data_IF_413667072017
#
_entry.id   IF_413667072017
#
_cell.length_a   1.000
_cell.length_b   1.000
_cell.length_c   1.000
_cell.angle_alpha   90.00
_cell.angle_beta   90.00
_cell.angle_gamma   90.00
#
_symmetry.space_group_name_H-M   'P 1'
#
loop_
_entity.id
_entity.type
_entity.pdbx_description
1 polymer ?
#
# COMPACT_ATOMS: atom_id res chain seq x y z
N UNK A 1 -13.51 -11.25 14.81
CA UNK A 1 -13.82 -9.99 16.06
C UNK A 1 -12.07 -9.08 15.39
N UNK A 2 -12.34 -7.70 15.34
CA UNK A 2 -11.05 -6.87 15.22
C UNK A 2 -10.60 -7.15 16.84
N UNK A 3 -9.53 -7.66 16.93
CA UNK A 3 -9.28 -7.10 18.44
C UNK A 3 -8.87 -5.68 19.01
N UNK A 4 -8.73 -4.97 17.45
CA UNK A 4 -8.30 -3.52 18.36
C UNK A 4 -10.03 -2.65 18.35
N UNK A 5 -11.14 -3.44 18.15
CA UNK A 5 -12.32 -2.72 18.29
C UNK A 5 -12.55 -3.24 19.78
N UNK A 6 -12.29 -4.20 20.35
CA UNK A 6 -12.35 -5.29 21.56
C UNK A 6 -11.88 -4.31 22.49
N UNK A 7 -10.89 -3.95 22.57
CA UNK A 7 -9.50 -2.65 23.35
C UNK A 7 -10.37 -1.79 23.31
N UNK A 8 -10.79 -1.03 22.11
CA UNK A 8 -11.29 0.16 22.18
C UNK A 8 -12.82 0.02 23.15
N UNK A 9 -13.67 -0.78 23.13
CA UNK A 9 -14.56 -0.98 23.75
C UNK A 9 -14.47 -1.54 25.43
N UNK A 10 -13.33 -2.01 25.26
CA UNK A 10 -12.91 -1.90 26.90
C UNK A 10 -12.24 -0.84 27.14
N UNK A 11 -12.08 0.13 26.99
CA UNK A 11 -11.37 1.44 27.24
C UNK A 11 -9.58 1.24 27.09
N UNK A 12 -9.34 0.68 26.63
CA UNK A 12 -7.74 0.10 25.85
C UNK A 12 -7.37 0.68 25.14
N UNK A 13 -7.67 1.96 24.59
CA UNK A 13 -7.13 2.69 23.85
C UNK A 13 -6.12 3.00 23.30
N UNK A 14 -4.84 3.04 24.05
CA UNK A 14 -3.37 2.90 23.94
C UNK A 14 -3.39 1.47 22.82
N UNK A 15 -3.70 0.82 23.67
CA UNK A 15 -3.30 -0.89 22.77
C UNK A 15 -4.25 -1.00 21.44
N UNK A 16 -5.22 -0.50 21.65
CA UNK A 16 -6.05 -0.46 20.00
C UNK A 16 -5.51 0.25 19.13
N UNK A 17 -5.42 1.65 19.65
CA UNK A 17 -4.29 2.64 18.35
C UNK A 17 -3.19 1.75 18.18
N UNK A 18 -2.46 1.10 19.02
CA UNK A 18 -1.04 0.74 18.82
C UNK A 18 -0.97 -0.81 17.70
N UNK A 19 -2.10 -1.34 18.36
CA UNK A 19 -1.98 -2.70 17.07
C UNK A 19 -2.74 -2.27 15.94
N UNK A 20 -3.30 -0.92 16.22
CA UNK A 20 -3.95 -0.41 14.50
C UNK A 20 -2.77 0.26 13.53
N UNK A 21 -2.07 1.19 14.70
CA UNK A 21 -0.15 1.38 13.69
C UNK A 21 0.00 0.51 13.35
N UNK A 22 0.81 -1.15 13.95
CA UNK A 22 1.17 -1.85 13.95
C UNK A 22 0.86 -2.52 12.69
N UNK A 23 -0.74 -2.91 12.29
CA UNK A 23 -0.73 -3.36 11.34
C UNK A 23 -1.09 -2.46 9.96
N UNK A 24 -0.94 -1.38 10.19
CA UNK A 24 -1.05 -0.10 8.83
C UNK A 24 0.46 -0.18 8.18
N UNK A 25 1.94 -0.36 9.00
CA UNK A 25 3.13 -0.30 9.27
C UNK A 25 3.45 -1.57 8.74
N UNK A 26 3.01 -2.75 8.71
CA UNK A 26 3.19 -4.28 8.47
C UNK A 26 2.70 -3.92 7.15
N UNK A 27 1.77 -3.70 6.50
CA UNK A 27 0.81 -3.68 5.21
C UNK A 27 2.07 -2.80 4.48
N UNK A 28 2.21 -1.56 4.78
CA UNK A 28 2.93 -0.97 4.17
C UNK A 28 4.54 -1.55 3.53
N UNK A 29 5.04 -2.26 5.04
CA UNK A 29 5.95 -2.81 5.03
C UNK A 29 6.27 -3.99 3.59
N UNK A 30 5.27 -4.78 3.67
CA UNK A 30 5.04 -5.72 2.48
C UNK A 30 4.37 -5.50 1.46
N UNK A 31 4.19 -3.90 1.11
CA UNK A 31 3.58 -3.29 -0.22
C UNK A 31 5.38 -3.19 -0.87
N UNK A 32 6.13 -3.05 0.14
CA UNK A 32 7.51 -2.85 -0.29
C UNK A 32 8.34 -4.08 -0.73
N UNK A 33 8.10 -4.56 -0.28
CA UNK A 33 8.70 -6.28 -0.28
C UNK A 33 8.04 -6.85 -1.28
N UNK A 34 6.58 -6.71 -1.93
CA UNK A 34 5.89 -7.16 -3.00
C UNK A 34 6.65 -6.15 -4.01
N UNK A 35 6.56 -5.06 -4.36
CA UNK A 35 7.60 -3.96 -4.84
C UNK A 35 8.62 -4.68 -5.50
N UNK A 36 9.81 -5.19 -4.96
CA UNK A 36 10.67 -5.77 -4.79
C UNK A 36 10.93 -6.63 -5.70
N UNK A 37 10.16 -7.55 -4.69
CA UNK A 37 9.94 -9.12 -5.65
C UNK A 37 9.45 -8.99 -7.21
N UNK A 38 7.86 -7.94 -7.15
CA UNK A 38 7.38 -8.02 -8.77
C UNK A 38 8.77 -7.27 -9.77
N UNK A 39 9.26 -6.76 -9.32
CA UNK A 39 10.34 -5.75 -9.91
C UNK A 39 11.56 -6.99 -10.61
N UNK A 40 12.21 -7.92 -9.57
CA UNK A 40 12.55 -9.04 -10.02
C UNK A 40 12.20 -9.86 -10.75
N UNK A 41 10.83 -10.09 -10.99
CA UNK A 41 10.03 -11.35 -11.59
C UNK A 41 10.13 -10.78 -12.95
N UNK A 42 10.35 -9.16 -13.09
CA UNK A 42 9.98 -8.53 -14.60
C UNK A 42 11.42 -8.47 -14.88
N UNK A 43 12.62 -8.65 -14.31
CA UNK A 43 13.81 -9.29 -15.12
C UNK A 43 14.63 -7.54 -14.49
N UNK A 44 13.92 -6.44 -13.30
CA UNK A 44 14.23 -5.09 -13.60
C UNK A 44 14.41 -5.04 -12.23
N UNK A 45 15.41 -5.75 -10.92
CA UNK A 45 15.65 -6.07 -10.08
C UNK A 45 16.11 -4.55 -9.66
N UNK A 46 16.45 -4.39 -8.07
CA UNK A 46 17.01 -2.77 -7.84
C UNK A 46 18.49 -3.34 -7.78
N UNK A 47 19.51 -2.60 -6.92
CA UNK A 47 20.60 -2.47 -7.21
C UNK A 47 21.43 -3.44 -5.81
N UNK A 48 21.93 -4.28 -5.80
CA UNK A 48 22.36 -5.40 -5.06
C UNK A 48 22.40 -4.50 -3.42
N UNK A 49 23.08 -3.10 -3.43
CA UNK A 49 23.42 -2.23 -2.29
C UNK A 49 22.81 -1.45 -2.26
N UNK A 50 21.24 -1.62 -2.48
CA UNK A 50 20.44 -0.74 -1.71
C UNK A 50 20.02 -0.50 -0.32
N UNK A 51 19.84 0.01 0.40
CA UNK A 51 19.56 0.12 2.22
C UNK A 51 18.56 -0.15 2.42
N UNK A 52 17.69 -0.86 3.63
CA UNK A 52 16.39 0.17 4.18
C UNK A 52 16.42 1.56 3.68
N UNK A 53 17.32 2.42 3.92
CA UNK A 53 17.37 3.53 4.17
C UNK A 53 16.74 4.33 2.48
N UNK A 54 17.47 3.46 1.69
CA UNK A 54 16.99 4.33 0.52
C UNK A 54 16.29 3.74 0.06
N UNK A 55 15.28 2.77 0.88
CA UNK A 55 13.77 1.93 0.00
C UNK A 55 12.91 2.95 0.66
N UNK A 56 12.90 3.54 1.91
CA UNK A 56 12.09 4.07 2.72
C UNK A 56 12.36 5.62 2.11
N UNK A 57 13.14 5.75 1.29
CA UNK A 57 13.13 7.28 0.41
C UNK A 57 12.99 7.16 -1.32
N UNK A 58 12.26 5.73 -1.28
CA UNK A 58 11.90 5.75 -2.39
C UNK A 58 12.80 5.55 -3.78
N UNK A 59 14.00 5.34 -3.30
CA UNK A 59 15.30 5.61 -4.42
C UNK A 59 15.53 4.06 -5.35
N UNK A 60 14.66 2.81 -4.77
CA UNK A 60 14.70 1.90 -6.11
C UNK A 60 14.24 2.39 -7.37
N UNK A 61 14.45 1.13 -8.26
CA UNK A 61 14.24 1.44 -9.69
C UNK A 61 12.44 1.24 -9.95
N UNK A 62 12.30 2.36 -11.11
CA UNK A 62 10.76 2.60 -11.11
C UNK A 62 10.19 3.02 -9.91
N UNK A 63 9.07 3.39 -9.81
CA UNK A 63 7.56 4.03 -8.77
C UNK A 63 6.33 3.02 -8.49
N UNK A 64 6.31 3.09 -7.69
CA UNK A 64 4.87 2.94 -7.14
C UNK A 64 3.90 4.07 -6.76
N UNK A 65 2.84 3.95 -6.84
CA UNK A 65 1.88 5.07 -6.96
C UNK A 65 0.39 4.18 -6.16
N UNK A 66 0.30 4.64 -4.70
CA UNK A 66 -1.19 4.46 -4.39
C UNK A 66 -2.42 5.46 -4.48
N UNK A 67 -3.64 4.59 -4.88
CA UNK A 67 -4.54 5.16 -5.25
C UNK A 67 -5.30 6.65 -3.65
N UNK A 68 -5.78 7.68 -4.34
CA UNK A 68 -5.88 8.91 -3.28
C UNK A 68 -4.92 9.47 -3.05
N UNK A 69 -3.84 9.28 -3.19
CA UNK A 69 -2.47 10.30 -3.51
C UNK A 69 -2.39 11.56 -4.63
N UNK A 70 -1.67 12.65 -4.39
CA UNK A 70 -1.74 13.30 -5.66
C UNK A 70 -0.89 12.83 -7.31
N UNK A 71 -0.22 11.69 -7.36
CA UNK A 71 0.03 10.86 -8.46
C UNK A 71 -1.39 10.03 -9.12
N UNK A 72 -2.17 9.64 -8.23
CA UNK A 72 -3.44 8.82 -8.72
C UNK A 72 -4.51 9.70 -7.46
N UNK A 73 -5.05 10.90 -7.59
CA UNK A 73 -5.90 11.20 -6.48
C UNK A 73 -7.34 10.78 -6.51
N UNK A 74 -7.87 9.74 -7.68
CA UNK A 74 -9.03 9.32 -8.00
C UNK A 74 -9.60 8.03 -7.55
N UNK A 75 -9.83 8.22 -6.07
CA UNK A 75 -10.02 6.78 -5.01
C UNK A 75 -10.74 5.77 -5.87
N UNK A 76 -11.69 6.52 -6.54
CA UNK A 76 -13.15 5.91 -7.03
C UNK A 76 -12.41 4.89 -8.02
N UNK A 77 -10.83 4.96 -8.97
CA UNK A 77 -10.79 4.36 -9.87
C UNK A 77 -10.07 2.73 -9.04
N UNK A 78 -9.77 2.55 -7.64
CA UNK A 78 -10.12 1.24 -7.50
C UNK A 78 -10.58 0.38 -7.71
N UNK A 79 -11.92 0.98 -8.21
CA UNK A 79 -12.94 -0.21 -8.49
C UNK A 79 -12.48 -1.18 -9.99
N UNK A 80 -11.70 0.00 -10.41
CA UNK A 80 -11.22 -1.30 -11.96
C UNK A 80 -10.25 -2.09 -11.45
N UNK A 81 -9.24 -1.45 -10.53
CA UNK A 81 -8.30 -2.54 -10.20
C UNK A 81 -8.89 -3.71 -9.45
N UNK A 82 -9.99 -3.39 -8.59
CA UNK A 82 -10.59 -4.65 -7.93
C UNK A 82 -11.20 -5.33 -8.49
N UNK A 83 -11.90 -4.79 -9.89
CA UNK A 83 -12.51 -5.63 -10.76
C UNK A 83 -12.10 -6.74 -11.54
N UNK A 84 -10.57 -5.90 -11.79
CA UNK A 84 -9.29 -7.07 -12.45
C UNK A 84 -8.53 -8.14 -11.38
N UNK A 85 -8.16 -7.54 -10.32
CA UNK A 85 -7.99 -8.43 -8.83
C UNK A 85 -8.92 -9.32 -8.74
N UNK A 86 -9.74 -8.76 -8.27
CA UNK A 86 -11.04 -9.66 -7.26
C UNK A 86 -10.74 -10.35 -6.40
N UNK A 87 -9.55 -8.85 -5.13
CA UNK A 87 -8.93 -9.30 -3.96
C UNK A 87 -10.14 -9.97 -2.55
N UNK A 88 -11.34 -9.62 -3.08
CA UNK A 88 -12.62 -10.44 -2.21
C UNK A 88 -12.02 -11.74 -1.66
N UNK A 89 -11.32 -12.27 -2.96
CA UNK A 89 -11.05 -13.56 -2.51
C UNK A 89 -9.88 -13.83 -1.58
N UNK A 90 -9.23 -12.93 -1.01
CA UNK A 90 -8.35 -12.69 0.25
C UNK A 90 -9.09 -11.70 1.19
N UNK A 91 -10.62 -11.62 0.93
CA UNK A 91 -10.93 -10.74 2.57
C UNK A 91 -10.97 -9.34 2.12
N UNK A 92 -10.63 -8.87 1.46
CA UNK A 92 -10.12 -6.91 0.94
C UNK A 92 -11.54 -6.58 -0.03
N UNK A 93 -12.34 -6.15 0.47
CA UNK A 93 -13.34 -5.33 -0.09
C UNK A 93 -13.26 -3.84 -0.15
N UNK A 94 -14.02 -3.14 -0.94
CA UNK A 94 -14.35 -1.43 -0.65
C UNK A 94 -15.57 -1.25 -0.14
N UNK A 95 -15.48 -0.04 0.46
CA UNK A 95 -16.44 0.47 1.36
C UNK A 95 -17.22 1.50 0.41
N UNK A 96 -18.52 2.11 0.49
CA UNK A 96 -19.09 2.59 -0.18
C UNK A 96 -18.28 4.13 -0.66
N UNK A 97 -17.36 4.19 0.20
CA UNK A 97 -16.63 5.69 -0.09
C UNK A 97 -15.15 4.84 -0.88
N UNK A 98 -15.27 4.32 -1.18
CA UNK A 98 -14.15 3.84 -1.91
C UNK A 98 -12.73 3.34 -0.68
N UNK A 99 -12.88 3.22 0.14
CA UNK A 99 -12.03 2.70 0.67
C UNK A 99 -11.77 1.27 1.28
N UNK A 100 -10.45 0.75 1.32
CA UNK A 100 -10.14 -0.64 1.66
C UNK A 100 -10.30 -0.94 2.98
N UNK A 101 -11.30 -2.39 3.19
CA UNK A 101 -11.29 -3.37 4.13
C UNK A 101 -10.73 -4.41 4.26
N UNK A 102 -10.44 -4.76 4.85
CA UNK A 102 -9.99 -3.89 6.16
C UNK A 102 -8.69 -2.99 6.11
N UNK A 103 -8.67 -1.78 6.96
CA UNK A 103 -8.09 -0.83 6.52
C UNK A 103 -6.43 -1.18 6.49
N UNK A 104 -5.64 -1.89 7.03
CA UNK A 104 -4.45 -2.28 7.36
C UNK A 104 -4.20 -3.26 5.58
N UNK A 105 -4.19 -2.45 4.57
CA UNK A 105 -4.44 -2.99 3.18
C UNK A 105 -3.94 -1.80 2.05
N UNK A 106 -3.30 -2.34 1.54
CA UNK A 106 -2.29 -1.47 0.36
C UNK A 106 -2.84 -2.29 -1.00
N UNK A 107 -3.33 -0.65 -1.60
CA UNK A 107 -3.34 -1.03 -3.26
C UNK A 107 -2.61 0.03 -4.25
N UNK A 108 -1.75 -0.56 -4.98
CA UNK A 108 -1.11 0.82 -5.95
C UNK A 108 -0.41 0.19 -7.21
N UNK A 109 0.04 0.83 -8.00
CA UNK A 109 0.29 0.84 -9.72
C UNK A 109 1.60 0.26 -8.99
N UNK A 110 2.31 -0.38 -9.98
CA UNK A 110 4.00 -0.57 -9.47
C UNK A 110 4.27 0.01 -11.09
N UNK A 111 5.41 0.86 -11.80
CA UNK A 111 5.57 0.78 -12.90
C UNK A 111 7.20 0.63 -12.75
N UNK A 112 7.73 -0.26 -13.93
CA UNK A 112 9.50 -0.51 -13.50
C UNK A 112 10.28 0.60 -14.20
N UNK A 113 9.50 1.31 -15.17
CA UNK A 113 10.75 2.06 -16.15
C UNK A 113 11.55 3.09 -14.87
N UNK A 114 13.10 3.03 -15.32
CA UNK A 114 13.54 3.51 -14.29
C UNK A 114 14.00 5.40 -14.55
N UNK A 115 13.21 5.90 -15.63
CA UNK A 115 13.20 7.07 -15.52
C UNK A 115 11.60 7.70 -15.27
N UNK A 116 10.94 6.53 -14.63
CA UNK A 116 9.24 6.80 -14.13
C UNK A 116 9.94 8.21 -12.27
N UNK A 117 8.90 9.22 -12.38
CA UNK A 117 8.79 10.52 -11.21
C UNK A 117 7.91 10.50 -10.68
N UNK A 118 7.79 10.29 -9.61
CA UNK A 118 6.62 10.89 -8.79
C UNK A 118 6.23 12.28 -9.01
N UNK A 119 5.13 13.04 -9.61
CA UNK A 119 4.57 13.99 -9.73
C UNK A 119 3.11 14.34 -8.85
N UNK A 120 2.84 15.89 -8.97
CA UNK A 120 1.87 15.99 -8.12
C UNK A 120 0.44 16.45 -9.29
N UNK A 121 -0.52 16.21 -9.12
CA UNK A 121 -1.52 17.20 -10.32
C UNK A 121 -1.95 18.46 -9.58
N UNK A 122 -1.24 19.12 -9.62
CA UNK A 122 -1.68 20.41 -9.17
C UNK A 122 -0.44 21.23 -9.24
N UNK A 123 0.48 21.35 -10.09
CA UNK A 123 1.69 22.35 -10.24
C UNK A 123 1.76 22.67 -11.84
#
# INVERSE_FOLDING_TARGET
>A
MDLSREWREKGDYLKSHALQSIAIESAEAFAELLHERLSAMWGFPDTPNLTLSDRFQARYRGLRVSFGYPACPALEDQEKLFALLSPSSIGVTLTENHMMEPEASVSALVFHNPHARYFSMGE
#
